data_IF_188961987418
#
_entry.id   IF_188961987418
#
_cell.length_a   1.000
_cell.length_b   1.000
_cell.length_c   1.000
_cell.angle_alpha   90.00
_cell.angle_beta   90.00
_cell.angle_gamma   90.00
#
_symmetry.space_group_name_H-M   'P 1'
#
loop_
_entity.id
_entity.type
_entity.pdbx_description
1 polymer ?
#
# COMPACT_ATOMS: atom_id res chain seq x y z
N UNK A 1 5.78 -30.13 7.33
CA UNK A 1 5.36 -28.77 6.80
C UNK A 1 5.94 -28.10 7.48
N UNK A 2 7.39 -27.88 7.99
CA UNK A 2 7.93 -27.66 9.00
C UNK A 2 7.10 -26.02 9.41
N UNK A 3 6.42 -25.73 10.21
CA UNK A 3 5.73 -24.70 10.64
C UNK A 3 7.00 -23.47 11.36
N UNK A 4 7.28 -22.58 10.18
CA UNK A 4 7.80 -21.69 10.91
C UNK A 4 7.47 -21.17 11.97
N UNK A 5 8.07 -21.64 13.69
CA UNK A 5 7.80 -21.13 14.75
C UNK A 5 8.50 -19.59 15.02
N UNK A 6 8.10 -19.06 13.88
CA UNK A 6 8.85 -17.42 13.74
C UNK A 6 6.88 -16.42 13.92
N UNK A 7 6.68 -15.59 14.40
CA UNK A 7 5.45 -15.03 14.56
C UNK A 7 5.26 -14.08 13.38
N UNK A 8 4.54 -14.39 12.11
CA UNK A 8 4.40 -13.71 10.74
C UNK A 8 4.00 -12.11 11.35
N UNK A 9 5.09 -11.47 11.76
CA UNK A 9 5.02 -9.67 11.93
C UNK A 9 3.78 -8.94 10.92
N UNK A 10 4.15 -9.46 9.92
CA UNK A 10 3.64 -8.58 8.47
C UNK A 10 1.88 -8.61 8.28
N UNK A 11 1.61 -9.80 8.98
CA UNK A 11 0.07 -10.15 8.68
C UNK A 11 -0.41 -9.38 9.68
N UNK A 12 -0.03 -9.41 11.25
CA UNK A 12 -0.53 -8.12 12.30
C UNK A 12 -0.35 -6.84 12.29
N UNK A 13 0.78 -6.62 11.72
CA UNK A 13 1.18 -5.37 11.60
C UNK A 13 0.33 -4.40 10.29
N UNK A 14 -0.17 -5.31 9.48
CA UNK A 14 -0.69 -4.84 8.20
C UNK A 14 -2.36 -4.36 8.87
N UNK A 15 -2.66 -5.54 9.83
CA UNK A 15 -4.32 -4.92 10.35
C UNK A 15 -4.37 -4.06 11.07
N UNK A 16 -3.00 -3.94 11.86
CA UNK A 16 -2.88 -2.57 12.74
C UNK A 16 -2.57 -1.27 11.78
N UNK A 17 -1.72 -1.30 10.78
CA UNK A 17 -1.32 -0.20 10.13
C UNK A 17 -2.76 0.31 9.11
N UNK A 18 -3.75 -0.36 8.67
CA UNK A 18 -4.86 -0.44 8.40
C UNK A 18 -5.64 0.64 8.95
N UNK A 19 -6.04 -0.01 10.12
CA UNK A 19 -6.63 0.31 11.00
C UNK A 19 -6.71 1.72 11.69
N UNK A 20 -5.00 1.64 11.93
CA UNK A 20 -4.59 3.35 12.30
C UNK A 20 -4.86 3.74 11.25
N UNK A 21 -4.74 3.71 9.77
CA UNK A 21 -5.15 4.35 8.22
C UNK A 21 -6.25 5.26 8.34
N UNK A 22 -7.01 4.21 8.65
CA UNK A 22 -8.54 4.49 8.20
C UNK A 22 -8.60 5.64 9.97
N UNK A 23 -8.53 5.37 11.03
CA UNK A 23 -8.84 6.11 12.02
C UNK A 23 -8.14 7.79 11.83
N UNK A 24 -6.98 7.26 10.99
CA UNK A 24 -6.68 9.55 11.03
C UNK A 24 -6.87 9.56 9.67
N UNK A 25 -7.72 8.69 9.11
CA UNK A 25 -7.73 9.27 7.44
C UNK A 25 -6.28 9.15 6.72
N UNK A 26 -5.86 9.15 6.78
CA UNK A 26 -4.52 8.76 6.04
C UNK A 26 -4.68 7.61 4.94
N UNK A 27 -4.67 8.37 3.96
CA UNK A 27 -4.39 7.49 2.25
C UNK A 27 -3.02 6.64 2.25
N UNK A 28 -3.53 5.28 2.75
CA UNK A 28 -2.61 4.19 2.84
C UNK A 28 -2.70 2.92 1.53
N UNK A 29 -2.67 3.35 0.42
CA UNK A 29 -3.11 2.55 -0.91
C UNK A 29 -2.36 0.96 -0.76
N UNK A 30 -0.76 0.74 -0.39
CA UNK A 30 -0.63 -0.30 -0.29
C UNK A 30 -0.60 -0.84 1.04
N UNK A 31 -0.95 -0.37 1.89
CA UNK A 31 -1.60 -0.74 3.07
C UNK A 31 -2.83 -2.05 2.65
N UNK A 32 -3.87 -0.74 2.20
CA UNK A 32 -5.16 -1.38 1.76
C UNK A 32 -5.36 -2.52 1.29
N UNK A 33 -4.04 -2.53 0.25
CA UNK A 33 -4.54 -4.09 -1.30
C UNK A 33 -3.76 -5.03 -0.91
N UNK A 34 -2.90 -5.07 0.29
CA UNK A 34 -2.14 -6.14 0.89
C UNK A 34 -3.26 -6.40 2.30
N UNK A 35 -3.69 -5.63 2.81
CA UNK A 35 -4.93 -5.63 3.78
C UNK A 35 -5.90 -6.60 3.35
N UNK A 36 -6.58 -6.08 1.82
CA UNK A 36 -7.07 -6.50 1.12
C UNK A 36 -7.27 -8.67 0.68
N UNK A 37 -6.22 -8.59 0.64
CA UNK A 37 -5.79 -10.01 0.14
C UNK A 37 -5.41 -10.92 0.85
N UNK A 38 -5.13 -10.63 1.87
CA UNK A 38 -4.67 -10.68 3.78
C UNK A 38 -6.31 -11.44 4.18
N UNK A 39 -7.38 -10.38 4.23
CA UNK A 39 -8.81 -10.41 5.14
C UNK A 39 -9.77 -10.54 4.32
N UNK A 40 -9.51 -9.55 3.07
CA UNK A 40 -10.90 -10.02 2.30
C UNK A 40 -11.23 -10.66 0.71
N UNK A 41 -9.92 -11.69 0.77
CA UNK A 41 -9.34 -12.51 -0.27
C UNK A 41 -9.65 -12.39 -1.77
N UNK A 42 -9.15 -10.75 -1.88
CA UNK A 42 -9.05 -10.35 -2.97
C UNK A 42 -7.66 -11.14 -4.03
N UNK A 43 -8.18 -10.83 -5.27
CA UNK A 43 -6.85 -11.29 -6.10
C UNK A 43 -5.49 -10.36 -5.57
N UNK A 44 -4.26 -11.16 -5.85
CA UNK A 44 -3.45 -10.34 -6.15
C UNK A 44 -2.86 -9.41 -7.56
N UNK A 45 -3.60 -9.93 -8.74
CA UNK A 45 -3.05 -9.17 -9.76
C UNK A 45 -3.94 -8.19 -9.62
N UNK A 46 -5.55 -8.30 -9.36
CA UNK A 46 -5.80 -7.04 -9.50
C UNK A 46 -5.83 -5.72 -8.45
N UNK A 47 -5.41 -6.43 -7.07
CA UNK A 47 -4.59 -5.35 -6.30
C UNK A 47 -3.46 -4.67 -7.02
N UNK A 48 -2.50 -5.31 -7.71
CA UNK A 48 -1.44 -4.46 -8.33
C UNK A 48 -1.85 -3.88 -9.28
N UNK A 49 -3.45 -4.54 -10.32
CA UNK A 49 -3.83 -3.25 -11.31
C UNK A 49 -4.05 -1.91 -10.65
N UNK A 50 -5.01 -1.93 -9.66
CA UNK A 50 -5.50 -1.10 -8.75
C UNK A 50 -4.08 0.11 -7.93
N UNK A 51 -3.37 -0.85 -7.79
CA UNK A 51 -1.80 0.32 -7.46
C UNK A 51 -1.38 1.14 -8.50
N UNK A 52 -1.45 0.40 -9.92
CA UNK A 52 -0.77 0.58 -10.57
C UNK A 52 -1.56 1.67 -11.89
N UNK A 53 -3.01 1.94 -11.55
CA UNK A 53 -3.95 2.29 -12.26
C UNK A 53 -4.09 3.71 -10.76
N UNK A 54 -4.05 3.71 -10.00
CA UNK A 54 -3.99 5.00 -9.02
C UNK A 54 -3.60 6.02 -10.04
N UNK A 55 -4.52 7.36 -9.21
CA UNK A 55 -4.48 8.85 -9.46
C UNK A 55 -2.81 8.84 -8.79
N UNK A 56 -1.81 9.48 -9.80
CA UNK A 56 -0.83 10.36 -9.25
C UNK A 56 -0.62 11.27 -8.25
N UNK A 57 0.32 11.15 -6.97
CA UNK A 57 -0.03 11.46 -6.07
C UNK A 57 0.92 13.35 -6.35
N UNK A 58 0.91 14.41 -5.55
CA UNK A 58 1.27 15.64 -6.00
C UNK A 58 2.79 15.41 -5.96
N UNK A 59 3.46 14.66 -5.23
CA UNK A 59 4.77 14.64 -5.43
C UNK A 59 5.51 14.62 -6.64
N UNK A 60 5.04 13.98 -7.84
CA UNK A 60 5.29 13.91 -9.42
C UNK A 60 5.53 15.13 -9.52
N UNK A 61 4.62 16.11 -9.52
CA UNK A 61 4.38 17.23 -9.92
C UNK A 61 5.68 18.41 -9.51
N UNK A 62 5.91 18.33 -8.77
CA UNK A 62 7.53 18.87 -8.21
C UNK A 62 8.71 18.54 -8.95
N UNK A 63 8.65 17.48 -8.86
CA UNK A 63 10.13 16.36 -9.42
C UNK A 63 10.03 17.03 -10.86
N UNK A 64 9.05 16.56 -11.57
CA UNK A 64 8.60 17.35 -12.90
C UNK A 64 8.89 18.15 -12.87
N UNK A 65 8.30 19.33 -12.57
CA UNK A 65 9.06 20.88 -12.20
C UNK A 65 10.19 21.38 -12.14
N UNK A 66 10.94 20.53 -11.56
CA UNK A 66 12.13 20.51 -10.78
C UNK A 66 13.36 20.46 -11.91
N UNK A 67 12.71 19.38 -13.48
CA UNK A 67 13.50 18.85 -14.17
C UNK A 67 13.37 19.76 -15.13
N UNK A 68 12.30 21.00 -15.28
CA UNK A 68 11.70 21.30 -16.86
C UNK A 68 12.66 22.93 -16.44
N UNK A 69 12.88 23.61 -15.12
CA UNK A 69 14.01 24.36 -14.88
C UNK A 69 15.72 23.94 -14.81
N UNK A 70 16.16 23.46 -15.48
CA UNK A 70 17.70 23.08 -15.77
C UNK A 70 17.72 23.10 -17.03
N UNK A 71 18.13 24.49 -17.57
CA UNK A 71 18.99 24.68 -19.08
C UNK A 71 19.96 25.70 -18.33
#
# INVERSE_FOLDING_TARGET
MDSIGMVVEGVVTTAGTYELAEKFNVDMPITTEIFNILYKNSDVREAVVNLMMRSRTHEIEEVAKNNMFKW
#
